data_IF_102479442995
#
_entry.id   IF_102479442995
#
_cell.length_a   1.000
_cell.length_b   1.000
_cell.length_c   1.000
_cell.angle_alpha   90.00
_cell.angle_beta   90.00
_cell.angle_gamma   90.00
#
_symmetry.space_group_name_H-M   'P 1'
#
loop_
_entity.id
_entity.type
_entity.pdbx_description
1 polymer ?
#
# COMPACT_ATOMS: atom_id res chain seq x y z
N UNK A 1 -17.37 9.89 1.23
CA UNK A 1 -16.88 8.69 2.10
C UNK A 1 -15.59 8.25 0.82
N UNK A 2 -14.30 8.01 1.78
CA UNK A 2 -13.07 7.20 1.48
C UNK A 2 -13.08 6.43 1.15
N UNK A 3 -12.22 6.01 -0.26
CA UNK A 3 -12.21 4.73 -0.71
C UNK A 3 -11.09 4.15 -0.01
N UNK A 4 -11.27 2.52 1.13
CA UNK A 4 -10.63 1.93 1.72
C UNK A 4 -9.92 1.17 0.56
N UNK A 5 -8.66 1.67 0.85
CA UNK A 5 -7.29 0.81 0.31
C UNK A 5 -6.30 -0.04 0.86
N UNK A 6 -5.70 -1.06 0.42
CA UNK A 6 -4.25 -1.40 1.05
C UNK A 6 -3.36 -0.63 -0.06
N UNK A 7 -2.11 0.06 0.62
CA UNK A 7 -1.31 -0.06 -0.31
C UNK A 7 0.17 -0.30 -0.38
N UNK A 8 0.37 -1.46 -1.39
CA UNK A 8 1.73 -1.86 -1.01
C UNK A 8 2.89 -1.06 -0.92
N UNK A 9 4.31 -1.79 -0.62
CA UNK A 9 5.22 -1.06 -0.01
C UNK A 9 5.94 -0.59 -1.33
N UNK A 10 5.93 -1.06 -2.50
CA UNK A 10 6.48 -0.73 -3.41
C UNK A 10 5.94 0.43 -4.23
N UNK A 11 4.43 0.67 -3.87
CA UNK A 11 3.96 2.60 -4.39
C UNK A 11 4.18 3.30 -3.01
N UNK A 12 4.60 3.24 -1.89
CA UNK A 12 5.01 3.80 -0.45
C UNK A 12 6.25 4.42 -0.91
N UNK A 13 7.19 3.20 -1.61
CA UNK A 13 8.92 3.15 -2.15
C UNK A 13 8.93 4.68 -3.01
N UNK A 14 8.08 4.03 -4.08
CA UNK A 14 8.23 4.76 -5.41
C UNK A 14 7.36 6.27 -5.23
N UNK A 15 6.58 6.55 -4.23
CA UNK A 15 6.15 7.87 -3.86
C UNK A 15 7.16 8.58 -3.10
N UNK A 16 7.26 8.00 -2.30
CA UNK A 16 8.50 8.89 -1.47
C UNK A 16 10.09 9.10 -2.49
N UNK A 17 10.69 8.25 -3.39
CA UNK A 17 11.89 8.09 -4.18
C UNK A 17 11.25 9.61 -5.43
N UNK A 18 9.99 8.97 -5.80
CA UNK A 18 9.23 10.00 -7.00
C UNK A 18 8.83 11.33 -6.57
N UNK A 19 9.54 12.50 -6.39
CA UNK A 19 9.05 13.37 -6.26
C UNK A 19 7.68 14.02 -6.79
N UNK A 20 7.13 13.32 -7.98
CA UNK A 20 5.72 13.33 -8.76
C UNK A 20 5.56 12.08 -9.58
N UNK A 21 4.04 11.84 -9.73
CA UNK A 21 3.83 10.80 -10.35
C UNK A 21 2.50 9.91 -9.62
N UNK A 22 2.58 9.21 -10.43
CA UNK A 22 1.11 8.23 -9.87
C UNK A 22 1.01 7.84 -8.24
N UNK A 23 2.59 7.23 -8.25
CA UNK A 23 2.44 6.32 -7.02
C UNK A 23 2.47 8.02 -5.53
N UNK A 24 3.49 8.96 -5.71
CA UNK A 24 3.32 10.41 -5.42
C UNK A 24 1.88 10.66 -4.82
N UNK A 25 0.79 10.34 -6.04
CA UNK A 25 -0.63 10.77 -5.77
C UNK A 25 -1.26 9.66 -5.04
N UNK A 26 -0.94 8.71 -5.00
CA UNK A 26 -1.53 7.40 -4.10
C UNK A 26 -1.80 8.10 -2.87
N UNK A 27 -0.20 8.38 -2.30
CA UNK A 27 0.21 8.80 -1.08
C UNK A 27 -0.62 10.41 -0.56
N UNK A 28 -0.05 10.97 -1.82
CA UNK A 28 -1.40 12.36 -1.42
C UNK A 28 -2.81 12.28 -1.34
N UNK A 29 -3.10 11.16 -1.82
CA UNK A 29 -5.21 11.08 -1.71
C UNK A 29 -5.02 10.84 -0.17
N UNK A 30 -4.39 9.51 0.13
CA UNK A 30 -4.28 8.74 1.29
C UNK A 30 -3.85 10.20 2.64
N UNK A 31 -3.13 11.04 2.40
CA UNK A 31 -3.04 12.21 3.33
C UNK A 31 -4.21 13.45 3.52
N UNK A 32 -4.94 13.45 2.11
CA UNK A 32 -5.79 14.05 1.55
C UNK A 32 -7.30 13.67 2.33
N UNK A 33 -7.45 12.12 2.63
CA UNK A 33 -8.75 11.57 3.15
C UNK A 33 -9.32 11.05 2.21
N UNK A 34 -8.75 11.04 0.83
CA UNK A 34 -9.48 10.77 -0.46
C UNK A 34 -9.86 8.59 -0.64
N UNK A 35 -8.89 8.41 -0.05
CA UNK A 35 -8.46 7.29 0.09
C UNK A 35 -8.49 6.98 1.47
N UNK A 36 -8.67 5.64 1.87
CA UNK A 36 -8.40 5.32 3.34
C UNK A 36 -7.90 4.34 3.48
N UNK A 37 -6.15 4.36 3.53
CA UNK A 37 -5.62 3.52 4.19
C UNK A 37 -5.54 2.56 5.00
N UNK A 38 -5.51 1.10 4.74
CA UNK A 38 -5.28 -0.09 6.47
C UNK A 38 -3.94 -0.52 6.43
N UNK A 39 -3.82 -0.33 7.34
CA UNK A 39 -2.05 -1.57 7.53
C UNK A 39 -2.27 -2.07 8.57
N UNK A 40 -1.55 -3.57 8.37
CA UNK A 40 -1.64 -4.64 9.62
C UNK A 40 -0.23 -4.33 10.59
N UNK A 41 0.03 -5.18 11.06
CA UNK A 41 1.46 -5.11 11.70
C UNK A 41 2.22 -4.91 10.77
N UNK A 42 2.24 -6.50 10.26
CA UNK A 42 3.06 -7.28 8.75
C UNK A 42 3.82 -6.16 8.06
N UNK A 43 2.47 -5.47 7.23
CA UNK A 43 3.09 -4.49 6.41
C UNK A 43 3.41 -3.34 6.88
N UNK A 44 3.07 -2.47 8.43
CA UNK A 44 3.85 -1.93 8.90
C UNK A 44 5.30 -1.97 9.15
N UNK A 45 5.50 -3.20 9.71
CA UNK A 45 6.94 -3.28 10.18
C UNK A 45 7.72 -3.31 8.19
N UNK A 46 7.13 -3.77 7.27
CA UNK A 46 7.95 -3.81 6.42
C UNK A 46 8.01 -2.72 5.60
N UNK A 47 6.95 -1.62 5.76
CA UNK A 47 7.63 -0.13 5.75
C UNK A 47 8.85 0.53 6.80
N UNK A 48 8.31 0.51 7.91
CA UNK A 48 9.62 0.46 8.85
C UNK A 48 10.97 -0.11 8.48
N UNK A 49 11.42 -1.41 7.95
CA UNK A 49 12.62 -1.70 7.32
C UNK A 49 12.83 -1.51 6.19
N UNK A 50 11.92 -1.40 4.98
CA UNK A 50 12.28 -0.88 4.15
C UNK A 50 12.56 0.54 3.75
N UNK A 51 11.91 1.48 4.94
CA UNK A 51 12.71 3.21 4.92
C UNK A 51 13.50 2.72 5.64
N UNK A 52 13.98 1.84 6.85
CA UNK A 52 15.33 1.98 7.59
C UNK A 52 16.84 1.94 6.19
N UNK A 53 16.48 1.28 5.17
CA UNK A 53 17.68 1.03 4.21
C UNK A 53 18.27 1.95 3.75
N UNK A 54 19.62 1.92 4.04
CA UNK A 54 20.39 2.87 3.45
C UNK A 54 20.37 3.79 2.04
N UNK A 55 20.38 2.56 1.48
CA UNK A 55 19.84 2.62 0.01
C UNK A 55 18.65 3.67 -0.48
N UNK A 56 17.36 3.23 0.43
CA UNK A 56 16.48 4.21 0.22
C UNK A 56 16.46 5.09 0.74
N UNK A 57 16.94 5.84 1.74
CA UNK A 57 16.93 6.77 2.48
C UNK A 57 17.81 7.69 1.95
N UNK A 58 19.25 6.82 0.68
CA UNK A 58 20.09 7.87 -0.55
C UNK A 58 19.17 8.42 -1.22
N UNK A 59 17.89 7.27 -1.95
CA UNK A 59 17.27 7.67 -2.86
C UNK A 59 16.12 8.66 -2.41
N UNK A 60 15.92 8.81 -1.38
CA UNK A 60 14.45 9.78 -1.03
C UNK A 60 15.73 11.47 -0.51
N UNK A 61 16.55 11.46 -0.74
CA UNK A 61 17.40 13.08 0.29
C UNK A 61 17.05 14.21 -0.34
N UNK A 62 15.82 13.88 -1.26
CA UNK A 62 15.15 15.28 -1.55
C UNK A 62 14.06 15.91 -0.30
N UNK A 63 13.60 14.95 0.61
CA UNK A 63 12.58 15.21 1.58
C UNK A 63 12.97 16.04 2.64
N UNK A 64 12.09 17.21 3.16
CA UNK A 64 12.55 18.13 4.47
C UNK A 64 12.61 17.62 5.74
N UNK A 65 11.65 16.43 5.73
CA UNK A 65 11.78 15.57 6.53
C UNK A 65 12.25 13.99 6.32
N UNK A 66 12.57 13.86 7.95
CA UNK A 66 12.45 12.21 7.68
C UNK A 66 12.22 11.51 6.78
N UNK A 67 12.60 9.69 6.50
CA UNK A 67 11.29 8.90 6.25
C UNK A 67 10.28 8.04 7.70
N UNK A 68 10.75 8.19 8.64
CA UNK A 68 10.41 8.06 9.95
C UNK A 68 9.32 8.85 9.91
N UNK A 69 9.47 10.21 10.27
CA UNK A 69 8.48 10.83 10.46
C UNK A 69 7.61 11.41 9.33
N UNK A 70 7.79 11.14 8.00
CA UNK A 70 6.62 10.70 7.32
C UNK A 70 5.96 9.53 6.95
N UNK A 71 6.56 8.24 7.68
CA UNK A 71 5.94 7.00 8.18
C UNK A 71 5.08 7.12 9.35
N UNK A 72 5.51 7.89 10.59
CA UNK A 72 4.87 8.46 11.95
C UNK A 72 3.25 8.93 11.02
N UNK A 73 3.23 10.18 10.37
CA UNK A 73 2.42 10.94 9.65
C UNK A 73 1.92 9.91 9.19
N UNK A 74 1.86 9.48 7.96
CA UNK A 74 1.19 8.64 6.96
C UNK A 74 0.40 7.25 8.01
N UNK A 75 1.06 6.65 9.12
CA UNK A 75 0.03 5.89 10.27
C UNK A 75 -0.99 6.92 10.80
N UNK A 76 -0.66 7.66 11.28
CA UNK A 76 -2.37 9.01 11.34
C UNK A 76 -3.14 8.41 10.46
N UNK A 77 -3.12 8.62 9.53
CA UNK A 77 -4.13 8.49 8.33
C UNK A 77 -4.73 7.12 8.22
N UNK A 78 -3.81 6.19 8.45
CA UNK A 78 -3.78 4.18 8.18
C UNK A 78 -5.05 4.35 9.48
N UNK A 79 -6.12 3.27 8.64
CA UNK A 79 -6.77 2.03 9.75
C UNK A 79 -6.26 1.35 10.28
N UNK A 80 -5.90 1.32 11.34
CA UNK A 80 -4.70 -0.69 11.57
C UNK A 80 -6.24 -1.17 11.66
N UNK A 81 -5.42 -2.68 10.94
CA UNK A 81 -6.32 -3.55 11.02
C UNK A 81 -6.27 -4.86 11.69
N UNK A 82 -6.29 -5.44 12.51
CA UNK A 82 -6.06 -6.95 13.04
C UNK A 82 -6.42 -8.31 12.03
N UNK A 83 -5.26 -8.13 11.19
CA UNK A 83 -5.48 -8.99 9.81
C UNK A 83 -4.64 -10.21 10.81
N UNK A 84 -5.72 -11.39 10.97
CA UNK A 84 -5.12 -13.01 11.22
C UNK A 84 -4.66 -13.89 10.29
N UNK A 85 -3.31 -13.67 9.94
CA UNK A 85 -2.66 -14.17 8.94
C UNK A 85 -2.45 -16.06 9.08
N UNK A 86 -3.88 -16.49 8.95
CA UNK A 86 -3.85 -17.89 9.12
C UNK A 86 -4.23 -18.64 7.61
N UNK A 87 -4.77 -17.46 6.91
CA UNK A 87 -5.04 -18.21 5.60
C UNK A 87 -3.63 -18.74 4.81
N UNK A 88 -3.68 -19.93 4.41
CA UNK A 88 -2.72 -20.77 3.60
C UNK A 88 -3.42 -20.76 2.25
N UNK A 89 -3.88 -19.85 1.41
CA UNK A 89 -3.96 -20.62 0.04
C UNK A 89 -2.56 -20.12 -0.71
N UNK A 90 -2.25 -21.56 -1.16
CA UNK A 90 -1.50 -21.88 -1.77
C UNK A 90 -0.90 -20.66 -2.99
N UNK A 91 -0.46 -19.35 -2.58
CA UNK A 91 0.12 -18.76 -3.62
C UNK A 91 1.72 -18.70 -3.96
N UNK A 92 2.41 -18.24 -4.46
CA UNK A 92 3.54 -19.15 -5.37
C UNK A 92 4.74 -17.89 -5.09
N UNK A 93 4.28 -16.96 -3.86
CA UNK A 93 4.92 -16.16 -2.93
C UNK A 93 4.40 -15.54 -1.24
N UNK A 94 4.90 -16.19 -0.98
CA UNK A 94 4.54 -16.07 0.55
C UNK A 94 4.51 -14.84 0.87
N UNK A 95 5.17 -14.18 0.66
CA UNK A 95 5.22 -12.42 0.88
C UNK A 95 4.32 -11.94 0.80
N UNK A 96 3.29 -12.46 -0.14
CA UNK A 96 2.92 -11.45 -0.70
C UNK A 96 1.05 -11.81 0.04
N UNK A 97 1.03 -13.24 0.41
CA UNK A 97 -0.35 -13.31 1.30
C UNK A 97 -1.01 -12.25 2.62
N UNK A 98 -0.23 -11.86 3.00
CA UNK A 98 -0.15 -11.05 4.28
C UNK A 98 -1.18 -9.35 3.72
N UNK A 99 -1.13 -9.20 2.50
CA UNK A 99 -1.38 -7.78 1.26
C UNK A 99 -2.45 -8.51 1.05
N UNK A 100 -2.99 -9.15 0.78
CA UNK A 100 -4.54 -10.12 0.55
C UNK A 100 -5.21 -10.62 1.83
N UNK A 101 -4.78 -11.13 3.06
CA UNK A 101 -5.54 -11.04 3.78
C UNK A 101 -5.77 -9.75 4.61
N UNK A 102 -4.64 -8.97 4.78
CA UNK A 102 -5.16 -7.49 5.11
C UNK A 102 -6.28 -6.78 4.13
N UNK A 103 -6.28 -7.04 2.93
CA UNK A 103 -7.62 -6.13 2.42
C UNK A 103 -8.53 -6.90 2.45
N UNK A 104 -9.15 -8.54 2.90
CA UNK A 104 -10.21 -9.20 2.49
C UNK A 104 -10.14 -8.48 4.81
N UNK A 105 -9.60 -8.70 5.66
CA UNK A 105 -9.97 -7.81 6.86
C UNK A 105 -10.23 -6.80 6.86
N UNK A 106 -9.38 -5.74 6.10
CA UNK A 106 -10.15 -4.21 6.13
C UNK A 106 -11.17 -4.04 5.14
N UNK A 107 -12.13 -4.94 4.28
CA UNK A 107 -12.71 -4.51 3.76
C UNK A 107 -12.32 -3.48 2.52
N UNK A 108 -11.19 -3.58 2.34
CA UNK A 108 -10.43 -2.75 1.21
C UNK A 108 -11.07 -3.32 -0.10
N UNK A 109 -11.08 -1.78 -0.97
CA UNK A 109 -12.03 -2.07 -2.49
C UNK A 109 -10.62 -2.20 -3.23
N UNK A 110 -9.76 -1.83 -2.93
CA UNK A 110 -8.23 -1.68 -3.53
C UNK A 110 -7.27 -2.30 -3.15
N UNK A 111 -6.39 -3.16 -3.69
CA UNK A 111 -4.92 -3.36 -3.64
C UNK A 111 -4.43 -2.31 -3.86
N UNK A 112 -3.42 -1.41 -4.10
CA UNK A 112 -2.78 -0.70 -5.16
C UNK A 112 -1.17 -1.01 -5.06
N UNK A 113 -0.72 -1.40 -5.90
CA UNK A 113 0.41 -2.38 -6.23
C UNK A 113 1.48 -1.90 -8.01
N UNK A 114 2.61 -1.67 -8.03
CA UNK A 114 2.48 -1.73 -9.25
C UNK A 114 3.14 -3.09 -9.94
N UNK A 115 3.08 -4.02 -9.30
CA UNK A 115 3.15 -5.59 -9.43
C UNK A 115 1.99 -6.41 -9.44
N UNK A 116 1.08 -5.55 -10.39
CA UNK A 116 -0.32 -6.12 -10.13
C UNK A 116 -0.35 -8.16 -11.10
N UNK A 117 0.65 -8.26 -11.76
CA UNK A 117 1.47 -9.70 -11.99
C UNK A 117 1.32 -10.83 -10.88
N UNK A 118 1.63 -10.18 -9.42
CA UNK A 118 2.05 -10.88 -8.77
C UNK A 118 0.60 -11.64 -8.02
N UNK A 119 -0.53 -10.44 -8.10
CA UNK A 119 -1.78 -10.99 -7.76
C UNK A 119 -2.79 -11.24 -8.71
N UNK A 120 -1.86 -12.07 -9.87
CA UNK A 120 -2.92 -12.15 -11.26
C UNK A 120 -3.56 -13.61 -11.20
N UNK A 121 -3.99 -14.29 -9.98
CA UNK A 121 -4.36 -15.48 -9.63
C UNK A 121 -5.77 -15.73 -9.72
N UNK A 122 -5.92 -16.80 -10.27
CA UNK A 122 -7.29 -16.65 -10.72
C UNK A 122 -8.48 -16.88 -9.35
N UNK A 123 -7.54 -17.35 -8.30
CA UNK A 123 -8.52 -17.59 -6.90
C UNK A 123 -8.87 -16.83 -6.34
N UNK A 124 -8.00 -15.61 -6.66
CA UNK A 124 -7.85 -14.43 -6.00
C UNK A 124 -9.24 -13.28 -6.40
N UNK A 125 -10.26 -13.40 -7.59
CA UNK A 125 -10.90 -12.99 -8.26
C UNK A 125 -12.22 -12.39 -7.54
N UNK A 126 -12.79 -12.94 -7.02
CA UNK A 126 -13.41 -13.23 -6.17
C UNK A 126 -13.79 -12.59 -4.64
N UNK A 127 -12.86 -12.54 -3.88
CA UNK A 127 -12.22 -11.85 -2.80
C UNK A 127 -12.81 -10.75 -2.34
N UNK A 128 -13.78 -9.85 -3.18
CA UNK A 128 -14.00 -8.80 -2.82
C UNK A 128 -13.23 -7.35 -2.41
N UNK A 129 -12.05 -7.44 -3.31
CA UNK A 129 -10.97 -6.79 -3.29
C UNK A 129 -10.84 -6.79 -5.01
N UNK A 130 -10.40 -5.62 -5.70
CA UNK A 130 -9.36 -4.83 -7.28
C UNK A 130 -7.83 -4.92 -6.82
N UNK A 131 -7.21 -5.91 -7.54
CA UNK A 131 -5.65 -4.95 -7.48
C UNK A 131 -5.45 -4.12 -8.73
N UNK A 132 -4.59 -3.01 -8.30
CA UNK A 132 -4.86 -1.69 -9.23
C UNK A 132 -3.31 -1.11 -9.59
N UNK A 133 -3.13 -0.09 -10.43
CA UNK A 133 -1.79 0.46 -10.49
C UNK A 133 -2.34 1.25 -9.63
N UNK A 134 -1.23 2.23 -9.51
CA UNK A 134 -1.77 3.88 -9.35
C UNK A 134 -2.32 4.56 -10.41
N UNK A 135 -1.66 4.55 -11.26
CA UNK A 135 -2.34 5.18 -12.64
C UNK A 135 -3.63 4.96 -12.68
N UNK A 136 -3.70 3.55 -13.28
CA UNK A 136 -5.39 3.33 -13.05
C UNK A 136 -6.24 3.78 -11.84
N UNK A 137 -5.93 3.77 -10.61
CA UNK A 137 -6.72 4.47 -9.44
C UNK A 137 -6.96 5.77 -9.68
N UNK A 138 -6.25 6.85 -9.98
CA UNK A 138 -6.05 7.95 -10.13
C UNK A 138 -6.95 8.29 -12.07
N UNK A 139 -6.95 7.19 -12.81
CA UNK A 139 -7.86 7.59 -13.71
C UNK A 139 -9.14 7.76 -13.31
N UNK A 140 -9.90 6.43 -12.24
CA UNK A 140 -11.26 5.70 -11.43
C UNK A 140 -11.54 7.52 -10.79
N UNK A 141 -10.41 7.94 -9.55
CA UNK A 141 -10.85 8.75 -9.00
C UNK A 141 -11.47 10.51 -9.74
N UNK A 142 -10.90 10.40 -11.35
CA UNK A 142 -11.13 11.77 -12.09
C UNK A 142 -12.83 11.40 -12.34
N UNK A 143 -13.27 10.26 -12.68
CA UNK A 143 -14.08 9.97 -13.11
C UNK A 143 -15.43 9.99 -12.47
#
# INVERSE_FOLDING_TARGET
MSIPVVVDTNVLVAGLIGGKGPNREVLRRCLQEELQPSVGNALYLEYQDLLNREGIQALCQQTSVSLMEFLDGFATVCRLVDARYLWRPNLQDEADNHLIELAIAAGAKYIITNNVKDFAHPELKHLGYEVITPENIMRLLRS
#
